data_IF_335936441031
#
_entry.id   IF_335936441031
#
_cell.length_a   1.000
_cell.length_b   1.000
_cell.length_c   1.000
_cell.angle_alpha   90.00
_cell.angle_beta   90.00
_cell.angle_gamma   90.00
#
_symmetry.space_group_name_H-M   'P 1'
#
loop_
_entity.id
_entity.type
_entity.pdbx_description
1 polymer ?
#
# COMPACT_ATOMS: atom_id res chain seq x y z
N UNK A 1 -2.55 -2.88 -45.26
CA UNK A 1 -2.38 -2.28 -44.47
C UNK A 1 -3.16 -2.31 -43.22
N UNK A 2 -4.49 -3.20 -42.54
CA UNK A 2 -4.44 -3.02 -41.67
C UNK A 2 -3.85 -4.20 -40.54
N UNK A 3 -2.71 -4.94 -41.07
CA UNK A 3 -1.85 -5.45 -40.12
C UNK A 3 -0.96 -4.82 -39.64
N UNK A 4 -0.64 -3.94 -40.30
CA UNK A 4 0.41 -2.56 -40.03
C UNK A 4 -0.16 -1.99 -39.00
N UNK A 5 -1.65 -1.46 -39.25
CA UNK A 5 -2.44 -0.99 -38.11
C UNK A 5 -2.25 -1.47 -36.87
N UNK A 6 -2.41 -2.72 -37.16
CA UNK A 6 -2.84 -3.51 -35.73
C UNK A 6 -1.48 -4.00 -34.70
N UNK A 7 -0.42 -4.19 -35.61
CA UNK A 7 0.65 -3.63 -34.85
C UNK A 7 0.71 -2.70 -34.05
N UNK A 8 1.22 -1.37 -34.83
CA UNK A 8 1.47 -0.23 -33.93
C UNK A 8 0.80 -0.18 -32.96
N UNK A 9 -0.81 -0.39 -32.97
CA UNK A 9 -1.57 -0.23 -31.56
C UNK A 9 -1.31 -1.00 -30.64
N UNK A 10 -0.85 -2.23 -31.25
CA UNK A 10 -0.38 -3.56 -29.66
C UNK A 10 0.60 -2.81 -29.23
N UNK A 11 1.92 -2.43 -29.84
CA UNK A 11 2.62 -1.69 -29.47
C UNK A 11 2.39 -0.15 -28.88
N UNK A 12 1.64 -0.06 -28.74
CA UNK A 12 1.57 1.32 -28.38
C UNK A 12 0.82 0.78 -26.99
N UNK A 13 0.27 0.52 -27.07
CA UNK A 13 -0.87 0.06 -25.92
C UNK A 13 0.08 -0.76 -24.94
N UNK A 14 1.20 -1.59 -25.15
CA UNK A 14 2.30 -2.35 -24.64
C UNK A 14 3.00 -1.18 -23.58
N UNK A 15 3.59 -0.53 -24.52
CA UNK A 15 4.40 0.75 -24.16
C UNK A 15 3.42 1.61 -22.85
N UNK A 16 2.68 1.79 -23.21
CA UNK A 16 1.34 2.39 -22.58
C UNK A 16 1.20 1.81 -20.60
N UNK A 17 1.18 0.51 -20.64
CA UNK A 17 0.98 -0.24 -19.78
C UNK A 17 2.20 -0.60 -18.99
N UNK A 18 3.68 -0.86 -19.95
CA UNK A 18 5.18 -0.71 -19.09
C UNK A 18 5.10 0.68 -18.78
N UNK A 19 5.35 1.73 -19.30
CA UNK A 19 5.31 3.23 -18.82
C UNK A 19 4.65 3.49 -17.55
N UNK A 20 3.29 3.05 -17.74
CA UNK A 20 2.56 3.27 -16.02
C UNK A 20 3.04 2.32 -15.01
N UNK A 21 3.50 0.81 -15.45
CA UNK A 21 4.19 0.19 -13.85
C UNK A 21 5.36 0.75 -13.56
N UNK A 22 6.23 1.03 -14.57
CA UNK A 22 7.30 1.62 -14.49
C UNK A 22 7.16 3.31 -13.70
N UNK A 23 6.56 3.80 -13.99
CA UNK A 23 6.29 5.26 -13.18
C UNK A 23 6.08 5.03 -11.45
N UNK A 24 5.10 4.11 -11.45
CA UNK A 24 4.85 3.65 -10.16
C UNK A 24 5.52 3.02 -9.85
N UNK A 25 6.88 2.43 -10.02
CA UNK A 25 8.06 1.57 -9.23
C UNK A 25 9.11 2.63 -8.93
N UNK A 26 9.60 3.76 -9.49
CA UNK A 26 9.65 4.91 -9.40
C UNK A 26 8.70 5.81 -8.11
N UNK A 27 7.75 5.59 -8.13
CA UNK A 27 7.39 6.59 -6.83
C UNK A 27 7.43 5.85 -5.68
N UNK A 28 7.52 3.98 -5.37
CA UNK A 28 7.25 3.24 -4.62
C UNK A 28 9.02 3.17 -4.23
N UNK A 29 9.94 3.40 -4.76
CA UNK A 29 11.42 3.80 -4.93
C UNK A 29 11.95 4.63 -3.81
N UNK A 30 10.71 6.10 -3.69
CA UNK A 30 10.81 7.16 -2.80
C UNK A 30 10.31 6.79 -1.53
N UNK A 31 9.64 5.89 -1.47
CA UNK A 31 8.44 5.62 -0.84
C UNK A 31 9.61 5.03 0.55
N UNK A 32 10.09 6.01 1.98
CA UNK A 32 10.94 5.27 3.09
C UNK A 32 10.57 3.80 3.52
N UNK A 33 11.31 3.39 3.58
CA UNK A 33 11.29 1.89 4.58
C UNK A 33 10.65 2.19 6.10
N UNK A 34 9.58 2.11 6.35
CA UNK A 34 8.93 2.68 8.04
C UNK A 34 9.74 1.49 9.10
N UNK A 35 10.26 0.19 8.16
CA UNK A 35 10.75 -0.67 9.39
C UNK A 35 12.12 -0.16 9.27
N UNK A 36 12.73 0.50 8.83
CA UNK A 36 14.23 1.72 8.76
C UNK A 36 13.89 2.75 9.90
N UNK A 37 12.89 2.96 10.45
CA UNK A 37 12.67 3.96 11.49
C UNK A 37 13.93 4.09 12.57
N UNK A 38 14.80 4.07 13.14
CA UNK A 38 15.71 4.02 13.94
C UNK A 38 15.27 4.40 15.43
N UNK A 39 15.00 3.51 16.47
CA UNK A 39 14.01 3.60 17.94
C UNK A 39 14.51 4.71 18.62
N UNK A 40 15.08 5.70 18.30
CA UNK A 40 15.06 7.26 18.97
C UNK A 40 14.80 8.06 17.90
N UNK A 41 14.46 8.05 16.94
CA UNK A 41 13.20 8.71 16.15
C UNK A 41 11.72 8.10 16.64
N UNK A 42 11.47 9.30 16.84
CA UNK A 42 9.64 9.68 17.16
C UNK A 42 8.91 9.11 15.79
N UNK A 43 8.03 8.52 15.95
CA UNK A 43 7.49 7.78 14.35
C UNK A 43 6.55 9.11 14.08
N UNK A 44 6.24 9.75 14.62
CA UNK A 44 5.76 11.00 14.04
C UNK A 44 6.37 11.92 13.05
N UNK A 45 7.78 11.84 12.44
CA UNK A 45 8.69 12.42 11.68
C UNK A 45 8.55 11.88 9.96
N UNK A 46 7.77 10.38 10.10
CA UNK A 46 8.10 9.31 9.19
C UNK A 46 7.31 10.49 7.88
N UNK A 47 7.91 10.61 6.64
CA UNK A 47 7.85 10.97 5.37
C UNK A 47 6.68 10.59 4.74
N UNK A 48 4.93 10.61 4.82
CA UNK A 48 3.94 9.92 4.51
C UNK A 48 3.76 10.66 2.76
N UNK A 49 4.27 11.73 2.59
CA UNK A 49 4.21 12.61 1.30
C UNK A 49 4.61 11.85 0.29
N UNK A 50 5.64 10.61 0.20
CA UNK A 50 6.12 10.36 -0.65
C UNK A 50 4.88 8.89 -0.89
N UNK A 51 4.34 8.30 0.36
CA UNK A 51 3.36 7.33 0.25
C UNK A 51 1.95 8.01 -0.63
N UNK A 52 1.50 9.40 0.03
CA UNK A 52 0.82 10.02 -0.63
C UNK A 52 0.69 10.13 -1.80
N UNK A 53 2.16 10.20 -2.54
CA UNK A 53 1.96 10.81 -4.10
C UNK A 53 1.55 8.62 -5.52
N UNK A 54 2.26 8.34 -4.71
CA UNK A 54 2.10 6.96 -4.95
C UNK A 54 0.78 6.28 -4.98
N UNK A 55 -0.15 6.45 -4.40
CA UNK A 55 -1.50 6.35 -3.64
C UNK A 55 -2.77 7.47 -4.45
N UNK A 56 -2.37 8.45 -4.36
CA UNK A 56 -2.82 9.43 -5.24
C UNK A 56 -2.46 9.16 -7.22
N UNK A 57 -1.14 8.48 -7.71
CA UNK A 57 -1.29 7.54 -8.56
C UNK A 57 -2.28 6.94 -8.77
N UNK A 58 -2.28 5.80 -7.79
CA UNK A 58 -2.82 4.08 -8.08
C UNK A 58 -4.40 5.51 -8.65
N UNK A 59 -5.13 5.85 -7.32
CA UNK A 59 -6.24 6.54 -7.52
C UNK A 59 -6.85 6.97 -9.02
N UNK A 60 -5.96 7.87 -9.62
CA UNK A 60 -5.95 8.34 -10.95
C UNK A 60 -6.03 6.69 -12.09
N UNK A 61 -6.06 5.96 -11.89
CA UNK A 61 -6.11 4.58 -12.66
C UNK A 61 -7.59 4.09 -12.60
N UNK A 62 -8.06 3.83 -13.92
CA UNK A 62 -9.08 3.04 -13.44
C UNK A 62 -8.79 1.30 -12.48
N UNK A 63 -10.03 1.02 -11.93
CA UNK A 63 -9.74 -0.15 -11.07
C UNK A 63 -8.78 -1.81 -11.99
N UNK A 64 -9.13 -1.80 -12.95
CA UNK A 64 -8.19 -2.70 -13.71
C UNK A 64 -7.12 -2.76 -14.07
N UNK A 65 -6.78 -1.45 -14.12
CA UNK A 65 -4.90 -0.86 -14.03
C UNK A 65 -4.66 -0.91 -12.33
N UNK A 66 -5.33 -0.23 -11.61
CA UNK A 66 -4.74 0.16 -10.45
C UNK A 66 -4.43 -1.27 -10.20
N UNK A 67 -5.25 -2.25 -9.95
CA UNK A 67 -5.02 -3.91 -9.63
C UNK A 67 -3.78 -4.53 -10.21
N UNK A 68 -4.17 -4.56 -11.47
CA UNK A 68 -2.52 -5.13 -11.95
C UNK A 68 -1.09 -3.91 -12.24
N UNK A 69 -1.57 -2.92 -11.39
CA UNK A 69 0.29 -2.17 -11.30
C UNK A 69 0.25 -2.77 -9.92
N UNK A 70 -0.95 -3.13 -8.98
CA UNK A 70 -0.45 -3.85 -7.84
C UNK A 70 -0.07 -5.16 -7.74
N UNK A 71 -0.66 -5.88 -8.40
CA UNK A 71 -0.13 -7.14 -8.91
C UNK A 71 1.42 -7.73 -9.15
N UNK A 72 1.38 -6.89 -10.37
CA UNK A 72 2.96 -6.63 -11.29
C UNK A 72 3.82 -6.45 -10.01
N UNK A 73 3.57 -4.52 -8.96
CA UNK A 73 4.34 -4.99 -8.22
C UNK A 73 5.18 -5.96 -6.99
N UNK A 74 3.78 -6.09 -6.62
CA UNK A 74 3.24 -7.48 -5.03
C UNK A 74 4.03 -8.68 -5.89
N UNK A 75 4.42 -8.99 -7.44
CA UNK A 75 5.20 -10.34 -7.69
C UNK A 75 6.76 -9.93 -7.76
N UNK A 76 7.17 -9.05 -8.89
CA UNK A 76 7.90 -8.05 -9.01
C UNK A 76 9.12 -6.91 -8.22
N UNK A 77 8.27 -6.60 -7.05
CA UNK A 77 8.48 -5.55 -6.42
C UNK A 77 10.31 -6.10 -5.27
N UNK A 78 10.15 -6.87 -4.98
CA UNK A 78 11.01 -7.90 -3.73
C UNK A 78 12.14 -8.08 -4.61
N UNK A 79 12.08 -8.31 -6.39
CA UNK A 79 13.39 -8.62 -7.23
C UNK A 79 14.15 -6.92 -7.02
N UNK A 80 14.03 -5.98 -7.19
CA UNK A 80 14.48 -4.78 -7.21
C UNK A 80 14.62 -4.12 -5.79
N UNK A 81 13.81 -4.53 -5.05
CA UNK A 81 13.55 -3.31 -3.48
C UNK A 81 13.83 -5.04 -2.50
N UNK A 82 14.17 -5.22 -2.15
CA UNK A 82 14.03 -6.69 -0.37
C UNK A 82 12.70 -5.73 0.22
N UNK A 83 11.98 -4.99 0.57
CA UNK A 83 11.73 -3.68 1.31
C UNK A 83 10.34 -3.52 0.21
N UNK A 84 9.78 -3.88 -0.95
CA UNK A 84 8.70 -3.78 -1.42
C UNK A 84 7.56 -4.06 -0.61
N UNK A 85 6.95 -5.49 -0.09
CA UNK A 85 6.34 -5.84 0.87
C UNK A 85 6.61 -4.84 1.54
N UNK A 86 6.98 -4.06 2.28
CA UNK A 86 6.64 -3.40 3.45
C UNK A 86 5.87 -1.57 2.89
N UNK A 87 6.67 -1.70 1.69
CA UNK A 87 6.53 0.00 1.32
C UNK A 87 4.91 -0.59 0.96
N UNK A 88 4.39 -1.56 0.03
CA UNK A 88 2.92 -1.94 -0.24
C UNK A 88 2.06 -2.15 0.77
N UNK A 89 2.07 -2.28 1.81
CA UNK A 89 1.77 -2.49 3.00
C UNK A 89 1.31 -1.35 3.00
N UNK A 90 2.25 -0.51 3.90
CA UNK A 90 1.78 1.36 3.97
C UNK A 90 0.97 1.79 3.00
N UNK A 91 1.59 1.95 1.44
CA UNK A 91 0.84 2.10 0.67
C UNK A 91 -0.77 2.02 0.66
N UNK A 92 -1.19 0.38 1.36
CA UNK A 92 -2.68 0.44 1.40
C UNK A 92 -3.25 1.08 2.17
N UNK A 93 -2.67 1.53 3.27
CA UNK A 93 -3.47 1.93 4.57
C UNK A 93 -3.29 3.49 4.14
N UNK A 94 -2.67 3.72 3.65
CA UNK A 94 -2.55 5.32 3.14
C UNK A 94 -3.48 5.63 2.09
N UNK A 95 -4.05 4.63 1.03
CA UNK A 95 -5.03 4.68 -0.05
C UNK A 95 -6.48 4.32 0.70
N UNK A 96 -6.61 3.45 1.22
CA UNK A 96 -7.86 3.38 1.92
C UNK A 96 -8.56 4.00 3.33
N UNK A 97 -9.73 3.96 3.56
CA UNK A 97 -9.81 4.20 4.64
C UNK A 97 -10.27 3.79 5.80
N UNK A 98 -8.96 2.65 6.42
CA UNK A 98 -9.15 1.59 7.06
C UNK A 98 -8.99 2.06 8.19
N UNK A 99 -9.76 0.91 9.53
CA UNK A 99 -9.96 1.59 10.91
C UNK A 99 -8.91 1.46 11.68
N UNK A 100 -8.45 2.12 12.92
CA UNK A 100 -8.15 1.78 13.91
C UNK A 100 -8.58 0.37 14.91
N UNK A 101 -9.43 0.32 14.79
CA UNK A 101 -10.41 -1.24 15.55
C UNK A 101 -11.61 -1.73 14.43
N UNK A 102 -11.20 -3.16 14.46
CA UNK A 102 -12.14 -3.52 13.48
C UNK A 102 -12.48 -5.29 14.26
N UNK A 103 -13.87 -5.49 13.64
CA UNK A 103 -14.27 -6.91 13.98
C UNK A 103 -13.04 -7.94 13.95
N UNK A 104 -12.43 -9.27 14.84
CA UNK A 104 -11.82 -9.98 14.56
C UNK A 104 -12.20 -11.30 13.76
N UNK A 105 -13.96 -11.33 13.91
CA UNK A 105 -14.76 -11.83 12.75
C UNK A 105 -14.70 -11.23 11.41
N UNK A 106 -14.61 -10.39 11.10
CA UNK A 106 -14.75 -9.75 9.82
C UNK A 106 -13.36 -9.25 9.68
N UNK A 107 -12.11 -8.81 10.17
CA UNK A 107 -11.27 -9.15 9.45
C UNK A 107 -10.04 -9.88 8.62
N UNK A 108 -9.46 -9.59 7.81
CA UNK A 108 -8.84 -10.71 6.92
C UNK A 108 -7.27 -10.38 7.08
N UNK A 109 -5.76 -10.97 7.49
CA UNK A 109 -5.11 -10.67 7.51
C UNK A 109 -4.12 -11.42 6.43
N UNK A 110 -3.38 -10.36 5.67
CA UNK A 110 -2.51 -10.83 4.47
C UNK A 110 -1.18 -10.98 4.72
N UNK A 111 -0.72 -10.85 5.55
CA UNK A 111 0.96 -11.08 6.18
C UNK A 111 1.00 -11.38 7.64
N UNK A 112 2.81 -11.51 7.72
CA UNK A 112 2.80 -12.06 9.34
C UNK A 112 3.57 -10.68 10.01
N UNK A 113 2.84 -9.33 10.21
CA UNK A 113 3.38 -8.31 10.50
C UNK A 113 4.20 -8.01 12.05
N UNK A 114 4.50 -8.44 12.55
CA UNK A 114 5.12 -8.17 14.28
C UNK A 114 5.47 -7.01 14.51
N UNK A 115 4.89 -5.81 15.71
CA UNK A 115 5.82 -5.09 16.11
C UNK A 115 4.84 -4.01 17.32
N UNK A 116 5.09 -3.21 17.84
CA UNK A 116 4.72 -2.50 18.72
C UNK A 116 3.03 -1.87 18.98
N UNK A 117 2.51 -2.37 19.29
CA UNK A 117 0.46 -2.16 18.82
C UNK A 117 0.35 -2.77 17.42
N UNK A 118 1.23 -4.24 17.40
CA UNK A 118 0.82 -5.17 15.93
C UNK A 118 -0.82 -5.31 15.91
N UNK A 119 -1.26 -5.36 14.24
CA UNK A 119 -2.77 -5.37 14.09
C UNK A 119 -2.94 -6.61 15.32
N UNK A 120 -2.81 -7.68 15.76
CA UNK A 120 -3.26 -8.88 15.97
C UNK A 120 -3.49 -8.33 17.48
N UNK A 121 -4.73 -8.77 17.87
CA UNK A 121 -5.71 -8.12 19.07
C UNK A 121 -4.89 -9.46 20.24
N UNK A 122 -4.01 -8.48 21.54
CA UNK A 122 -4.02 -9.05 22.88
C UNK A 122 -4.83 -10.09 23.38
N UNK A 123 -6.44 -9.41 23.16
CA UNK A 123 -7.30 -10.25 23.84
C UNK A 123 -8.72 -10.48 22.96
N UNK A 124 -9.08 -11.56 22.68
CA UNK A 124 -10.47 -11.83 21.99
C UNK A 124 -11.56 -10.38 22.28
N UNK A 125 -11.44 -9.87 22.91
CA UNK A 125 -12.46 -8.49 23.30
C UNK A 125 -11.46 -7.46 22.68
N UNK A 126 -10.65 -7.38 21.92
CA UNK A 126 -9.80 -5.80 21.33
C UNK A 126 -10.08 -6.34 19.42
N UNK A 127 -10.15 -5.31 19.02
CA UNK A 127 -10.47 -5.59 17.84
C UNK A 127 -9.44 -5.64 17.17
N UNK A 128 -8.73 -5.91 15.61
CA UNK A 128 -7.83 -5.47 15.01
C UNK A 128 -7.53 -4.32 14.61
N UNK A 129 -6.61 -3.75 14.46
CA UNK A 129 -5.98 -2.46 13.81
C UNK A 129 -5.64 -2.33 12.38
N UNK A 130 -6.64 -2.45 11.50
CA UNK A 130 -5.92 -2.62 10.13
C UNK A 130 -5.43 -1.43 9.87
N UNK A 131 -5.38 -0.12 10.52
CA UNK A 131 -4.52 1.07 9.98
C UNK A 131 -2.84 0.91 10.28
N UNK A 132 -2.82 -0.48 11.41
CA UNK A 132 -1.38 -0.09 12.15
C UNK A 132 -0.21 -0.85 10.93
N UNK A 133 0.79 0.20 10.42
CA UNK A 133 1.50 0.88 11.79
C UNK A 133 1.10 2.48 11.86
N UNK A 134 0.14 3.04 11.23
CA UNK A 134 -0.36 4.53 10.89
C UNK A 134 -1.38 4.15 12.00
N UNK A 135 -2.04 5.62 12.08
CA UNK A 135 -2.58 5.85 12.90
C UNK A 135 -3.34 7.62 13.02
N UNK A 136 -4.12 8.43 13.77
CA UNK A 136 -4.17 9.27 13.99
C UNK A 136 -3.89 10.31 15.06
N UNK A 137 -2.66 11.49 14.71
CA UNK A 137 -2.63 12.42 15.92
C UNK A 137 -3.30 13.77 15.06
N UNK A 138 -3.68 14.60 15.85
CA UNK A 138 -4.40 16.10 15.60
C UNK A 138 -5.27 15.52 13.98
N UNK A 139 -5.92 14.72 13.81
CA UNK A 139 -6.30 14.33 12.09
C UNK A 139 -5.30 14.39 11.06
N UNK A 140 -4.08 13.99 11.61
CA UNK A 140 -3.21 13.47 10.85
C UNK A 140 -2.84 12.30 10.45
N UNK A 141 -2.32 11.43 9.51
CA UNK A 141 -2.07 10.14 9.44
C UNK A 141 -0.57 10.22 9.97
N UNK A 142 -0.15 9.13 11.31
CA UNK A 142 1.03 9.13 11.49
C UNK A 142 1.61 8.07 11.17
N UNK A 143 3.01 7.45 11.60
CA UNK A 143 3.18 6.63 11.74
C UNK A 143 3.47 6.70 13.65
N UNK A 144 2.57 5.61 14.05
CA UNK A 144 2.40 5.09 15.22
C UNK A 144 3.57 3.74 16.08
N UNK A 145 3.78 3.19 15.09
CA UNK A 145 4.21 1.79 15.68
C UNK A 145 6.07 1.64 14.83
N UNK A 146 6.45 0.68 15.96
CA UNK A 146 7.94 0.47 15.10
C UNK A 146 7.91 -1.31 14.66
N UNK A 147 8.12 -1.47 13.65
CA UNK A 147 7.94 -2.69 13.20
C UNK A 147 9.25 -3.50 14.06
N UNK A 148 8.67 -4.81 14.42
CA UNK A 148 10.16 -5.93 15.47
C UNK A 148 10.36 -6.91 13.67
N UNK A 149 9.27 -7.60 13.35
CA UNK A 149 9.59 -8.72 12.49
C UNK A 149 8.43 -9.05 11.71
N UNK A 150 8.84 -9.97 10.89
CA UNK A 150 8.01 -10.61 9.61
C UNK A 150 7.47 -12.40 9.89
N UNK A 151 6.58 -12.46 10.05
CA UNK A 151 6.69 -14.05 10.64
C UNK A 151 5.35 -14.74 9.86
N UNK A 152 5.59 -15.48 8.75
CA UNK A 152 4.59 -16.06 7.93
C UNK A 152 4.75 -16.36 6.58
N UNK A 153 3.56 -17.04 5.87
CA UNK A 153 4.05 -16.95 4.30
C UNK A 153 4.30 -15.45 3.78
N UNK A 154 4.85 -15.28 2.58
CA UNK A 154 4.97 -14.10 1.77
C UNK A 154 3.79 -12.97 2.14
N UNK A 155 4.39 -12.09 1.99
CA UNK A 155 2.64 -11.29 2.31
C UNK A 155 2.21 -11.12 0.56
N UNK A 156 0.49 -10.98 1.03
CA UNK A 156 -0.03 -10.90 -0.24
C UNK A 156 -0.76 -9.18 -0.64
N UNK A 157 0.28 -8.68 -0.98
CA UNK A 157 -0.77 -7.38 -0.91
C UNK A 157 -1.81 -7.20 -2.23
N UNK A 158 -1.98 -7.46 -3.28
CA UNK A 158 -2.72 -7.51 -4.12
C UNK A 158 -4.49 -8.54 -3.57
N UNK A 159 -4.20 -9.66 -2.72
CA UNK A 159 -5.55 -10.15 -1.77
C UNK A 159 -5.81 -9.10 -0.90
N UNK A 160 -4.94 -8.19 -0.19
CA UNK A 160 -5.34 -7.14 0.37
C UNK A 160 -6.18 -6.02 -0.09
N UNK A 161 -4.91 -5.55 -1.40
CA UNK A 161 -5.72 -4.68 -1.93
C UNK A 161 -7.69 -4.95 -2.01
N UNK A 162 -7.61 -6.17 -2.61
CA UNK A 162 -8.96 -6.49 -2.75
C UNK A 162 -9.72 -6.77 -1.85
N UNK A 163 -9.63 -7.09 -0.76
CA UNK A 163 -10.05 -7.09 0.60
C UNK A 163 -10.62 -5.16 1.20
N UNK A 164 -10.06 -4.49 1.01
CA UNK A 164 -9.55 -3.41 1.48
C UNK A 164 -10.78 -2.53 -0.18
N UNK A 165 -10.21 -2.47 -1.42
CA UNK A 165 -11.65 -2.21 -2.33
C UNK A 165 -13.06 -2.90 -1.89
N UNK A 166 -13.24 -3.97 -1.85
CA UNK A 166 -14.28 -4.48 -1.45
C UNK A 166 -14.89 -3.60 -0.07
N UNK A 167 -14.53 -3.31 0.72
CA UNK A 167 -15.00 -2.65 2.05
C UNK A 167 -14.95 -1.34 2.59
N UNK A 168 -13.84 -0.50 2.11
CA UNK A 168 -13.72 0.56 2.71
C UNK A 168 -13.30 1.58 1.42
N UNK A 169 -13.94 2.76 1.81
CA UNK A 169 -13.96 3.96 0.41
C UNK A 169 -11.91 4.37 0.28
N UNK A 170 -11.87 4.86 -0.40
CA UNK A 170 -10.57 5.46 -0.55
C UNK A 170 -10.40 6.89 0.03
N UNK A 171 -9.07 7.02 0.90
CA UNK A 171 -8.82 7.99 1.68
C UNK A 171 -9.16 9.20 1.41
N UNK A 172 -8.89 9.60 0.19
CA UNK A 172 -8.96 10.74 -0.94
C UNK A 172 -10.13 10.68 -1.87
N UNK A 173 -10.63 11.74 -2.30
CA UNK A 173 -11.49 11.78 -2.88
C UNK A 173 -11.25 12.31 -4.27
N UNK A 174 -10.00 13.31 -4.12
CA UNK A 174 -9.71 13.71 -5.19
C UNK A 174 -7.81 13.89 -5.10
N UNK A 175 -6.80 13.97 -5.97
CA UNK A 175 -5.36 14.16 -5.34
C UNK A 175 -4.95 15.46 -5.40
N UNK A 176 -5.99 16.67 -4.98
CA UNK A 176 -5.99 18.05 -4.71
C UNK A 176 -6.06 18.49 -3.48
N UNK A 177 -6.37 17.33 -2.67
CA UNK A 177 -6.30 17.30 -0.97
C UNK A 177 -5.35 17.07 0.01
N UNK A 178 -3.97 16.96 -1.09
CA UNK A 178 -2.62 16.84 -0.68
C UNK A 178 -1.53 17.88 -0.57
N UNK A 179 -2.40 19.31 -1.05
CA UNK A 179 -1.60 20.16 -0.77
C UNK A 179 -2.02 21.46 0.16
#
# INVERSE_FOLDING_TARGET
MLLATLILLSLLLISSWALLVFRFFLLMSEVPVWTAVPPHIKAETYPIGQVQQAACFLMNQSERKRSGIIATYNSYGQYYDASSPEKLYLLLRVLFEVPENHSIDDAAIFGGWIGEGSPYPQSEQEGVNLLWPLGYQDNRLVLKAKYVQYLGPPYNGLAEYKYFASRFPFRFQSCTELS
#
